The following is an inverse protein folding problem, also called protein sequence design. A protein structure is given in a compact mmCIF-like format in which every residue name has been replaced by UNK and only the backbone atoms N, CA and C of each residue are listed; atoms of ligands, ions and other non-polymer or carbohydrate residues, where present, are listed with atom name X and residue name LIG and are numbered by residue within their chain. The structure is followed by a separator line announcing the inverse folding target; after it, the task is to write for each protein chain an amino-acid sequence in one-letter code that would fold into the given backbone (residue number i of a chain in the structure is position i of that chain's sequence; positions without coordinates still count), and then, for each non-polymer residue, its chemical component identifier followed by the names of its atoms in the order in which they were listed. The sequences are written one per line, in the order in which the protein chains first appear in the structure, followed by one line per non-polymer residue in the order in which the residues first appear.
data_IF_743488532146
#
_entry.id   IF_743488532146
#
_cell.length_a   1.000
_cell.length_b   1.000
_cell.length_c   1.000
_cell.angle_alpha   90.00
_cell.angle_beta   90.00
_cell.angle_gamma   90.00
#
_symmetry.space_group_name_H-M   'P 1'
#
loop_
_entity.id
_entity.type
_entity.pdbx_description
1 polymer ?
#
# COMPACT_ATOMS: atom_id res chain seq x y z
N UNK A 1 0.28 -11.24 -13.91
CA UNK A 1 0.94 -11.80 -14.54
C UNK A 1 0.66 -12.45 -15.72
N UNK A 2 -0.05 -13.65 -15.70
CA UNK A 2 -0.63 -14.40 -16.89
C UNK A 2 -1.36 -13.80 -17.82
N UNK A 3 -2.59 -12.70 -17.46
CA UNK A 3 -3.01 -11.75 -18.42
C UNK A 3 -1.69 -11.02 -19.23
N UNK A 4 -1.03 -10.23 -18.57
CA UNK A 4 0.14 -9.66 -19.28
C UNK A 4 0.48 -10.32 -20.36
N UNK A 5 1.13 -11.47 -20.09
CA UNK A 5 1.78 -12.39 -21.28
C UNK A 5 1.01 -12.89 -22.18
N UNK A 6 -0.33 -12.75 -21.68
CA UNK A 6 -1.57 -13.38 -22.59
C UNK A 6 -1.75 -12.08 -23.79
N UNK A 7 -1.87 -10.57 -23.30
CA UNK A 7 -1.80 -9.86 -24.70
C UNK A 7 -0.45 -9.61 -25.56
N UNK A 8 0.31 -9.95 -24.81
CA UNK A 8 1.73 -9.96 -25.86
C UNK A 8 2.26 -8.31 -26.35
N UNK A 9 1.51 -7.86 -25.76
CA UNK A 9 1.99 -6.32 -26.07
C UNK A 9 2.43 -5.42 -24.74
N UNK A 10 2.74 -4.15 -24.74
CA UNK A 10 3.71 -3.27 -24.01
C UNK A 10 2.44 -3.55 -22.81
N UNK A 11 2.66 -3.50 -21.12
CA UNK A 11 1.72 -3.50 -20.04
C UNK A 11 2.46 -2.09 -19.41
N UNK A 12 1.26 -1.34 -18.95
CA UNK A 12 1.72 -0.44 -17.83
C UNK A 12 1.14 -1.11 -16.41
N UNK A 13 1.66 -1.63 -15.28
CA UNK A 13 1.42 -1.43 -13.83
C UNK A 13 1.43 -0.13 -13.02
N UNK A 14 0.24 0.45 -12.32
CA UNK A 14 0.02 1.63 -12.00
C UNK A 14 -0.06 0.91 -10.05
N UNK A 15 1.19 1.28 -9.52
CA UNK A 15 0.68 1.37 -7.70
C UNK A 15 0.69 2.72 -6.94
N UNK A 16 0.60 2.16 -6.25
CA UNK A 16 -0.03 3.43 -4.84
C UNK A 16 0.91 4.25 -4.56
N UNK A 17 2.46 3.24 -4.33
CA UNK A 17 3.93 3.54 -4.15
C UNK A 17 4.94 3.66 -4.61
N UNK A 18 5.87 3.92 -4.18
CA UNK A 18 7.39 3.37 -4.88
C UNK A 18 7.90 1.81 -4.52
N UNK A 19 7.03 1.54 -3.00
CA UNK A 19 7.47 0.32 -2.66
C UNK A 19 5.97 -0.81 -3.64
N UNK A 20 5.67 -0.50 -3.90
CA UNK A 20 4.97 -1.48 -4.44
C UNK A 20 5.43 -1.79 -5.69
N UNK A 21 6.02 -0.49 -6.51
CA UNK A 21 6.67 -0.43 -8.02
C UNK A 21 7.26 -1.17 -7.65
N UNK A 22 8.54 -1.07 -6.67
CA UNK A 22 9.28 -2.77 -6.59
C UNK A 22 8.96 -4.19 -6.58
N UNK A 23 7.75 -4.27 -5.47
CA UNK A 23 7.30 -5.38 -5.32
C UNK A 23 6.73 -6.02 -6.69
N UNK A 24 5.99 -5.22 -7.67
CA UNK A 24 5.98 -5.61 -8.91
C UNK A 24 6.52 -5.81 -9.82
N UNK A 25 7.86 -4.86 -10.07
CA UNK A 25 8.97 -5.42 -10.72
C UNK A 25 9.20 -6.86 -10.34
N UNK A 26 9.81 -7.26 -8.56
CA UNK A 26 10.19 -8.41 -8.58
C UNK A 26 9.54 -9.33 -8.79
N UNK A 27 8.13 -9.36 -8.64
CA UNK A 27 7.12 -10.38 -9.04
C UNK A 27 7.25 -10.85 -10.73
N UNK A 28 7.43 -9.38 -11.60
CA UNK A 28 7.23 -9.91 -13.09
C UNK A 28 8.41 -10.63 -13.41
N UNK A 29 9.85 -10.31 -12.36
CA UNK A 29 10.97 -11.08 -12.93
C UNK A 29 10.86 -12.61 -12.68
N UNK A 30 10.00 -12.56 -11.06
CA UNK A 30 10.25 -14.33 -10.48
C UNK A 30 8.93 -14.55 -11.81
N UNK A 31 7.76 -14.37 -11.95
CA UNK A 31 7.02 -14.87 -12.69
C UNK A 31 6.32 -14.78 -13.90
N UNK A 32 7.54 -14.05 -15.05
CA UNK A 32 7.79 -14.05 -16.53
C UNK A 32 8.71 -14.20 -17.14
N UNK A 33 8.85 -14.91 -18.33
CA UNK A 33 10.00 -15.05 -18.90
C UNK A 33 10.14 -13.38 -19.70
N UNK A 34 9.56 -12.50 -19.20
CA UNK A 34 10.19 -11.12 -19.83
C UNK A 34 11.39 -10.72 -19.42
N UNK A 35 12.57 -10.20 -20.30
CA UNK A 35 13.96 -10.03 -19.86
C UNK A 35 13.61 -8.82 -19.21
N UNK A 36 14.70 -8.58 -17.75
CA UNK A 36 14.87 -7.39 -17.11
C UNK A 36 15.38 -6.01 -17.79
N UNK A 37 15.70 -5.78 -18.93
CA UNK A 37 16.19 -4.88 -19.19
C UNK A 37 14.39 -4.22 -20.43
N UNK A 38 13.67 -5.14 -20.06
CA UNK A 38 12.29 -4.97 -20.83
C UNK A 38 11.18 -4.39 -19.65
N UNK A 39 11.62 -4.89 -18.10
CA UNK A 39 10.85 -4.15 -17.14
C UNK A 39 11.14 -2.58 -16.82
N UNK A 40 10.96 -1.97 -16.99
CA UNK A 40 10.86 -0.57 -17.01
C UNK A 40 10.53 -0.03 -15.59
N UNK A 41 11.41 0.77 -15.08
CA UNK A 41 10.37 1.47 -13.71
C UNK A 41 10.89 3.47 -13.94
N UNK A 42 9.31 3.61 -13.50
CA UNK A 42 9.53 5.12 -13.74
C UNK A 42 8.87 5.90 -12.13
N UNK A 43 9.36 6.55 -11.56
CA UNK A 43 9.72 6.66 -9.84
C UNK A 43 10.05 8.12 -9.64
N UNK A 44 9.90 8.78 -8.58
CA UNK A 44 10.23 10.38 -8.53
C UNK A 44 12.14 9.73 -8.47
N UNK A 45 12.53 8.92 -8.17
CA UNK A 45 14.26 7.93 -7.32
C UNK A 45 14.74 7.38 -8.82
N UNK A 46 13.86 6.58 -9.82
CA UNK A 46 14.24 5.99 -11.06
C UNK A 46 13.50 6.01 -12.34
N UNK A 47 14.25 6.27 -13.29
CA UNK A 47 13.90 7.14 -14.62
C UNK A 47 14.71 6.08 -15.69
N UNK A 48 13.82 4.74 -16.03
CA UNK A 48 14.14 3.65 -16.93
C UNK A 48 13.86 4.36 -18.40
N UNK A 49 14.27 4.39 -19.13
CA UNK A 49 13.62 4.70 -20.59
C UNK A 49 12.94 3.75 -21.11
N UNK A 50 12.07 3.64 -21.95
CA UNK A 50 11.30 2.70 -22.45
C UNK A 50 12.28 2.05 -23.81
N UNK A 51 12.13 1.05 -24.10
CA UNK A 51 12.62 0.18 -25.28
C UNK A 51 11.87 0.62 -26.15
N UNK A 52 12.13 0.70 -27.40
CA UNK A 52 11.25 0.69 -29.08
C UNK A 52 10.15 -0.58 -28.97
N UNK A 53 10.68 -1.92 -28.34
CA UNK A 53 9.93 -2.70 -28.72
C UNK A 53 8.98 -2.89 -27.61
N UNK A 54 8.38 -4.01 -27.15
CA UNK A 54 7.45 -4.38 -26.31
C UNK A 54 8.20 -4.54 -25.08
N UNK A 55 7.43 -4.19 -23.44
CA UNK A 55 7.60 -3.85 -22.73
C UNK A 55 7.00 -3.52 -21.63
N UNK A 56 7.51 -3.88 -20.32
CA UNK A 56 6.68 -3.77 -18.86
C UNK A 56 6.99 -2.76 -17.99
N UNK A 57 6.05 -1.54 -18.36
CA UNK A 57 6.79 -0.51 -17.38
C UNK A 57 5.78 -0.49 -15.87
N UNK A 58 6.24 -0.14 -14.70
CA UNK A 58 5.62 0.16 -13.02
C UNK A 58 6.35 1.47 -13.11
N UNK A 59 5.19 1.54 -12.43
CA UNK A 59 5.05 3.00 -12.07
C UNK A 59 3.94 3.70 -10.94
N UNK A 60 4.03 4.75 -10.34
CA UNK A 60 3.11 4.96 -9.76
C UNK A 60 1.32 5.98 -10.57
N UNK A 61 0.42 6.14 -9.68
CA UNK A 61 -0.73 7.14 -10.30
C UNK A 61 -0.07 8.35 -10.53
N UNK A 62 0.46 8.80 -9.13
CA UNK A 62 0.83 10.45 -9.01
C UNK A 62 2.15 11.16 -10.34
N UNK A 63 3.19 9.75 -10.78
CA UNK A 63 3.60 9.91 -11.57
C UNK A 63 3.21 10.44 -12.89
N UNK A 64 1.90 9.44 -13.21
CA UNK A 64 1.58 9.31 -14.63
C UNK A 64 0.19 10.98 -14.61
N UNK A 65 -0.48 11.32 -13.26
CA UNK A 65 -1.12 11.78 -12.96
C UNK A 65 -0.75 13.80 -12.59
N UNK A 66 0.52 13.58 -12.80
CA UNK A 66 1.45 14.74 -12.50
C UNK A 66 1.29 15.60 -13.62
N UNK A 67 0.70 16.70 -13.34
CA UNK A 67 0.34 18.27 -13.83
C UNK A 67 1.41 18.99 -14.09
N UNK A 68 1.95 19.38 -12.73
CA UNK A 68 3.07 20.15 -12.81
C UNK A 68 4.13 20.48 -13.47
N UNK A 69 5.03 21.40 -13.82
CA UNK A 69 6.57 20.99 -14.77
C UNK A 69 7.21 19.82 -14.11
N UNK A 70 7.60 19.22 -15.06
CA UNK A 70 8.55 17.88 -14.88
C UNK A 70 9.81 18.34 -15.49
N UNK A 71 10.71 17.57 -14.98
CA UNK A 71 12.24 17.88 -15.90
C UNK A 71 12.39 17.07 -17.30
N UNK A 72 13.23 17.61 -18.06
CA UNK A 72 13.41 17.34 -19.61
C UNK A 72 13.36 15.50 -19.89
N UNK A 73 14.25 15.24 -18.98
CA UNK A 73 14.18 13.39 -18.69
C UNK A 73 12.53 12.77 -18.25
N UNK A 74 11.82 13.42 -17.14
CA UNK A 74 10.49 13.23 -16.73
C UNK A 74 9.89 13.18 -18.04
N UNK A 75 9.81 14.18 -18.81
CA UNK A 75 8.70 14.71 -19.55
C UNK A 75 8.79 13.64 -20.96
N UNK A 76 10.00 13.76 -21.87
CA UNK A 76 10.47 12.32 -22.50
C UNK A 76 9.74 11.01 -22.18
N UNK A 77 10.54 10.98 -21.08
CA UNK A 77 9.12 9.34 -20.70
C UNK A 77 7.87 9.58 -20.65
N UNK A 78 7.16 10.50 -19.98
CA UNK A 78 5.95 10.57 -20.56
C UNK A 78 5.61 10.85 -21.80
N UNK A 79 6.49 12.03 -22.79
CA UNK A 79 5.78 11.76 -24.05
C UNK A 79 5.45 10.01 -24.50
N UNK A 80 6.74 9.46 -24.39
CA UNK A 80 6.81 7.88 -24.76
C UNK A 80 5.44 6.99 -24.24
N UNK A 81 5.55 7.40 -22.92
CA UNK A 81 4.35 6.82 -22.58
C UNK A 81 3.00 6.81 -22.95
N UNK A 82 2.56 8.37 -23.32
CA UNK A 82 1.55 8.98 -23.56
C UNK A 82 1.71 9.05 -25.52
N UNK A 83 2.43 8.20 -26.16
CA UNK A 83 2.35 8.61 -27.63
C UNK A 83 2.48 6.96 -27.97
N UNK A 84 2.68 6.06 -26.88
CA UNK A 84 2.84 4.47 -27.26
C UNK A 84 1.05 4.09 -26.88
N UNK A 85 0.57 2.81 -27.70
CA UNK A 85 -0.43 2.47 -26.96
C UNK A 85 -0.01 0.58 -26.59
N UNK A 86 -0.85 1.05 -25.71
CA UNK A 86 -0.09 -0.30 -24.53
C UNK A 86 -1.44 -1.46 -24.68
N UNK A 87 -0.88 -2.89 -24.64
CA UNK A 87 -2.09 -3.74 -24.77
C UNK A 87 -2.60 -3.76 -23.63
N UNK A 88 -2.20 -3.48 -22.18
CA UNK A 88 -3.08 -3.69 -20.93
C UNK A 88 -2.29 -2.54 -20.01
N UNK A 89 -3.31 -1.94 -19.14
CA UNK A 89 -3.15 -1.19 -18.10
C UNK A 89 -3.20 -1.58 -16.89
N UNK A 90 -2.68 -2.52 -16.22
CA UNK A 90 -2.97 -3.09 -14.65
C UNK A 90 -3.02 -1.66 -13.60
N UNK A 91 -4.08 -2.08 -13.26
CA UNK A 91 -3.77 -1.01 -11.60
C UNK A 91 -4.19 -1.85 -10.50
N UNK A 92 -3.35 -1.27 -9.70
CA UNK A 92 -2.97 -1.93 -8.33
C UNK A 92 -4.07 -1.02 -7.30
N UNK A 93 -4.67 -1.23 -6.27
CA UNK A 93 -5.23 -1.07 -4.89
C UNK A 93 -6.48 -0.01 -5.85
N UNK A 94 -7.16 -0.31 -6.58
CA UNK A 94 -7.90 0.82 -7.31
C UNK A 94 -9.08 1.54 -6.56
N UNK A 95 -9.82 0.86 -5.49
CA UNK A 95 -10.26 1.21 -4.66
C UNK A 95 -9.66 2.41 -3.91
N UNK A 96 -8.36 2.93 -3.68
CA UNK A 96 -7.96 4.40 -2.99
C UNK A 96 -7.64 5.19 -4.03
N UNK A 97 -7.53 5.08 -5.24
CA UNK A 97 -7.26 6.10 -6.24
C UNK A 97 -8.70 7.00 -6.13
N UNK A 98 -7.95 8.35 -6.04
CA UNK A 98 -9.21 9.30 -6.07
C UNK A 98 -9.92 9.74 -7.45
N UNK A 99 -11.16 9.85 -7.83
CA UNK A 99 -11.75 9.65 -9.08
C UNK A 99 -11.37 10.32 -10.12
N UNK A 100 -10.57 11.59 -9.84
CA UNK A 100 -9.80 12.67 -10.26
C UNK A 100 -8.54 12.28 -11.06
N UNK A 101 -7.58 11.64 -10.30
CA UNK A 101 -6.19 10.93 -10.31
C UNK A 101 -6.74 10.19 -11.35
N UNK A 102 -7.96 8.98 -11.23
CA UNK A 102 -8.08 7.88 -11.73
C UNK A 102 -8.70 7.89 -13.34
N UNK A 103 -9.54 9.07 -13.31
CA UNK A 103 -9.85 10.11 -14.54
C UNK A 103 -8.80 9.87 -15.57
N UNK A 104 -7.77 11.54 -14.67
CA UNK A 104 -6.52 11.36 -15.87
C UNK A 104 -5.34 10.67 -16.02
N UNK A 105 -5.35 9.28 -15.42
CA UNK A 105 -4.17 8.46 -15.77
C UNK A 105 -4.75 7.86 -17.03
N UNK A 106 -6.47 7.65 -17.29
CA UNK A 106 -7.10 6.43 -18.19
C UNK A 106 -7.23 7.51 -18.83
N UNK A 107 -7.27 8.88 -19.27
CA UNK A 107 -6.99 9.78 -20.12
C UNK A 107 -5.63 9.95 -21.02
N UNK A 108 -4.58 9.70 -20.16
CA UNK A 108 -3.18 9.45 -20.35
C UNK A 108 -2.15 8.29 -21.01
N UNK A 109 -2.99 7.32 -20.85
CA UNK A 109 -2.66 6.20 -20.98
C UNK A 109 -3.53 5.36 -21.63
N UNK A 110 -3.06 5.22 -23.43
CA UNK A 110 -4.04 4.42 -24.26
C UNK A 110 -3.49 3.00 -24.64
N UNK A 111 -4.32 2.41 -23.67
CA UNK A 111 -4.52 1.05 -23.31
C UNK A 111 -5.79 0.45 -24.21
N UNK A 112 -5.52 -0.81 -24.85
CA UNK A 112 -6.26 -1.94 -25.51
C UNK A 112 -7.36 -2.47 -24.40
N UNK A 113 -6.83 -2.85 -23.13
CA UNK A 113 -7.76 -3.70 -22.36
C UNK A 113 -7.18 -3.04 -20.72
N UNK A 114 -8.36 -2.71 -19.65
CA UNK A 114 -7.58 -2.44 -18.35
C UNK A 114 -8.01 -3.27 -17.30
N UNK A 115 -7.25 -3.44 -16.53
CA UNK A 115 -7.57 -4.84 -15.17
C UNK A 115 -7.60 -4.03 -13.81
N UNK A 116 -8.05 -3.76 -12.98
CA UNK A 116 -8.19 -3.45 -11.65
C UNK A 116 -8.15 -4.82 -10.80
N UNK A 117 -7.16 -4.15 -9.79
CA UNK A 117 -7.06 -5.42 -8.97
C UNK A 117 -7.28 -4.49 -7.15
N UNK A 118 -7.85 -5.29 -6.66
CA UNK A 118 -8.19 -4.55 -4.90
C UNK A 118 -8.04 -5.70 -4.31
N UNK A 119 -7.71 -5.81 -2.91
CA UNK A 119 -7.79 -6.45 -1.96
C UNK A 119 -9.74 -6.76 -1.19
N UNK A 120 -10.36 -4.88 -1.33
CA UNK A 120 -11.00 -4.73 -0.69
C UNK A 120 -11.98 -3.86 -1.76
N UNK A 121 -13.27 -4.44 -1.77
CA UNK A 121 -14.19 -3.26 -2.79
C UNK A 121 -15.09 -2.48 -2.38
N UNK A 122 -15.15 -2.13 -1.25
CA UNK A 122 -15.57 -1.56 -0.60
C UNK A 122 -14.82 0.23 -0.68
N UNK A 123 -15.71 1.05 -1.10
CA UNK A 123 -15.32 2.67 -0.80
C UNK A 123 -16.59 3.13 -0.02
N UNK A 124 -16.01 4.00 0.20
CA UNK A 124 -16.80 4.87 1.77
C UNK A 124 -17.42 5.85 0.70
N UNK A 125 -17.20 6.41 -0.53
CA UNK A 125 -17.43 7.61 -1.13
C UNK A 125 -18.77 6.82 -2.02
N UNK A 126 -19.18 5.86 -2.55
CA UNK A 126 -20.42 5.63 -3.44
C UNK A 126 -19.69 5.41 -4.57
N UNK A 127 -18.44 5.65 -4.95
CA UNK A 127 -18.12 5.94 -6.18
C UNK A 127 -17.82 4.68 -6.83
N UNK A 128 -18.06 3.85 -6.53
CA UNK A 128 -17.83 1.82 -7.54
C UNK A 128 -18.53 1.78 -8.64
N UNK A 129 -19.70 2.86 -8.74
CA UNK A 129 -20.05 3.25 -10.43
C UNK A 129 -18.92 3.74 -11.28
N UNK A 130 -17.95 5.01 -10.26
CA UNK A 130 -17.00 4.86 -11.54
C UNK A 130 -16.38 4.65 -11.96
N UNK A 131 -16.27 3.33 -11.16
CA UNK A 131 -14.66 2.07 -11.30
C UNK A 131 -15.48 0.98 -12.30
N UNK A 132 -16.67 0.98 -12.39
CA UNK A 132 -17.01 0.03 -13.03
C UNK A 132 -17.55 0.77 -14.57
N UNK A 133 -17.79 1.64 -14.42
CA UNK A 133 -17.83 3.01 -15.40
C UNK A 133 -15.81 2.83 -16.54
N UNK A 134 -14.95 3.06 -15.55
CA UNK A 134 -13.80 3.55 -15.83
C UNK A 134 -13.27 2.22 -16.47
N UNK A 135 -12.95 0.96 -15.69
CA UNK A 135 -12.43 -0.30 -16.09
C UNK A 135 -13.00 -1.08 -16.44
N UNK A 136 -14.15 -1.08 -16.10
CA UNK A 136 -15.00 -2.83 -16.26
C UNK A 136 -15.79 -3.26 -15.14
N UNK A 137 -17.02 -4.44 -15.39
CA UNK A 137 -17.49 -5.04 -13.88
C UNK A 137 -16.35 -6.05 -13.77
N UNK A 138 -17.12 -5.88 -12.25
CA UNK A 138 -16.20 -7.32 -11.35
C UNK A 138 -15.93 -8.44 -11.77
N UNK A 139 -14.83 -8.68 -12.51
CA UNK A 139 -14.75 -10.23 -13.31
C UNK A 139 -14.54 -11.34 -12.25
N UNK A 140 -14.25 -11.41 -11.04
CA UNK A 140 -13.76 -12.45 -10.35
C UNK A 140 -13.23 -11.98 -8.51
N UNK A 141 -14.01 -12.92 -8.05
CA UNK A 141 -13.86 -12.22 -5.94
C UNK A 141 -13.65 -13.58 -5.56
N UNK A 142 -12.24 -13.56 -4.99
CA UNK A 142 -11.77 -14.79 -4.41
C UNK A 142 -12.44 -15.01 -2.73
N UNK A 143 -12.73 -15.92 -2.34
CA UNK A 143 -13.32 -15.94 -0.86
C UNK A 143 -12.72 -16.30 -0.65
N UNK A 144 -12.01 -15.55 0.68
CA UNK A 144 -10.83 -15.61 1.62
C UNK A 144 -11.28 -16.98 2.13
N UNK A 145 -11.79 -17.55 2.39
CA UNK A 145 -12.59 -18.47 3.73
C UNK A 145 -11.71 -19.84 2.63
N UNK A 146 -12.21 -20.04 1.59
CA UNK A 146 -11.95 -21.16 0.43
C UNK A 146 -9.90 -21.13 0.44
N UNK A 147 -9.61 -19.81 0.28
CA UNK A 147 -8.27 -19.82 -0.04
C UNK A 147 -7.58 -20.20 1.17
N UNK A 148 -8.13 -19.55 2.81
CA UNK A 148 -7.43 -20.14 3.74
C UNK A 148 -7.51 -21.63 3.65
N UNK A 149 -8.89 -22.47 3.35
CA UNK A 149 -8.85 -23.98 3.49
C UNK A 149 -7.90 -24.94 2.61
N UNK A 150 -7.46 -24.07 1.86
CA UNK A 150 -6.54 -24.52 0.61
C UNK A 150 -5.37 -24.45 1.30
N UNK A 151 -5.35 -23.64 1.86
CA UNK A 151 -3.88 -23.32 2.77
C UNK A 151 -3.25 -21.93 1.99
N UNK A 152 -3.44 -21.64 0.83
CA UNK A 152 -2.85 -20.63 0.11
C UNK A 152 -2.65 -19.04 1.35
N UNK A 153 -3.74 -18.82 2.11
CA UNK A 153 -3.59 -17.90 3.12
C UNK A 153 -3.81 -18.59 4.69
N UNK A 154 -3.41 -17.64 5.53
CA UNK A 154 -2.84 -18.05 7.18
C UNK A 154 -4.45 -18.24 7.33
N UNK A 155 -4.36 -18.90 8.30
CA UNK A 155 -6.17 -18.88 9.20
C UNK A 155 -5.93 -17.24 10.09
N UNK A 156 -6.69 -16.42 9.79
CA UNK A 156 -6.98 -15.01 10.90
C UNK A 156 -8.09 -15.21 12.01
N UNK A 157 -7.03 -14.66 13.60
CA UNK A 157 -8.10 -14.82 14.57
C UNK A 157 -7.96 -13.05 14.60
N UNK A 158 -8.99 -13.27 15.01
CA UNK A 158 -9.65 -11.71 14.78
C UNK A 158 -10.04 -11.40 16.59
N UNK A 159 -9.26 -10.76 17.66
CA UNK A 159 -9.71 -10.81 18.67
C UNK A 159 -9.71 -9.16 19.40
N UNK A 160 -10.77 -8.41 20.04
CA UNK A 160 -11.11 -7.22 20.47
C UNK A 160 -10.64 -7.16 21.76
N UNK A 161 -9.75 -6.52 22.47
CA UNK A 161 -9.36 -6.08 23.97
C UNK A 161 -9.81 -5.21 24.65
N UNK A 162 -11.04 -4.98 25.28
CA UNK A 162 -11.48 -4.24 26.13
C UNK A 162 -10.42 -3.51 27.05
N UNK A 163 -9.91 -2.20 26.68
CA UNK A 163 -9.22 -1.57 27.97
C UNK A 163 -9.80 -0.26 28.11
N UNK A 164 -10.65 -0.79 29.44
CA UNK A 164 -11.82 0.28 30.15
C UNK A 164 -10.60 1.44 30.45
N UNK A 165 -10.78 2.67 30.41
CA UNK A 165 -10.43 3.71 30.91
C UNK A 165 -10.19 4.18 32.34
N UNK A 166 -8.81 4.22 32.85
CA UNK A 166 -8.40 4.56 34.30
C UNK A 166 -9.31 5.72 34.66
N UNK A 167 -9.38 5.93 36.17
CA UNK A 167 -10.71 6.92 36.73
C UNK A 167 -10.59 8.23 36.14
N UNK A 168 -8.45 8.54 36.30
CA UNK A 168 -8.15 10.07 36.36
C UNK A 168 -8.16 10.24 34.74
N UNK A 169 -7.94 9.76 33.53
CA UNK A 169 -8.07 9.62 32.65
C UNK A 169 -9.44 9.69 31.72
N UNK A 170 -10.53 9.12 32.65
CA UNK A 170 -11.93 9.05 32.25
C UNK A 170 -11.92 10.74 32.97
N UNK A 171 -12.05 11.08 34.01
CA UNK A 171 -11.98 12.44 34.52
C UNK A 171 -11.90 13.54 33.36
N UNK A 172 -10.64 13.56 33.29
CA UNK A 172 -10.22 14.47 31.75
C UNK A 172 -10.81 14.21 30.64
N UNK A 173 -11.35 13.01 30.33
CA UNK A 173 -12.15 12.91 28.43
C UNK A 173 -13.12 13.54 29.29
N UNK A 174 -13.89 12.74 29.97
CA UNK A 174 -15.45 13.83 30.03
C UNK A 174 -15.66 15.33 29.82
N UNK A 175 -14.55 15.72 30.57
CA UNK A 175 -14.20 17.05 30.66
C UNK A 175 -13.70 18.00 29.79
N UNK A 176 -12.63 17.29 28.85
CA UNK A 176 -12.05 17.73 27.80
C UNK A 176 -13.31 18.34 26.83
N UNK A 177 -12.95 19.71 26.22
CA UNK A 177 -13.50 20.02 25.12
C UNK A 177 -12.70 20.06 23.66
N UNK A 178 -11.50 19.51 23.47
CA UNK A 178 -10.91 19.43 22.51
C UNK A 178 -10.82 17.95 22.06
N UNK A 179 -11.25 17.27 20.58
CA UNK A 179 -11.56 16.21 19.90
C UNK A 179 -9.63 15.97 20.09
N UNK A 180 -8.91 16.42 19.67
CA UNK A 180 -7.45 16.79 19.59
C UNK A 180 -7.04 15.47 21.53
N UNK A 181 -7.51 16.47 22.28
CA UNK A 181 -6.81 16.21 23.64
C UNK A 181 -8.06 14.78 24.03
N UNK A 182 -9.17 14.10 23.99
CA UNK A 182 -9.64 13.38 23.75
C UNK A 182 -9.56 12.03 23.04
N UNK A 183 -8.85 12.37 22.05
CA UNK A 183 -7.91 11.35 20.98
C UNK A 183 -6.78 10.97 21.19
N UNK A 184 -5.85 12.10 22.29
CA UNK A 184 -4.86 11.61 23.27
C UNK A 184 -4.97 10.74 24.58
N UNK A 185 -5.96 11.07 25.64
CA UNK A 185 -6.29 10.47 26.55
C UNK A 185 -6.69 8.91 26.39
N UNK A 186 -7.97 8.75 25.03
CA UNK A 186 -8.10 7.15 24.50
C UNK A 186 -6.86 6.31 24.08
N UNK A 187 -5.78 7.10 23.41
CA UNK A 187 -4.86 6.35 23.06
C UNK A 187 -4.19 6.42 23.80
N UNK A 188 -3.14 7.01 24.87
CA UNK A 188 -2.60 6.76 26.08
C UNK A 188 -3.05 6.00 27.38
N UNK A 189 -4.32 6.13 27.29
CA UNK A 189 -4.72 4.94 28.36
C UNK A 189 -3.98 3.94 29.12
N UNK A 190 -3.47 4.37 30.07
CA UNK A 190 -2.76 3.31 30.76
C UNK A 190 -2.79 1.51 30.62
N UNK A 191 -4.66 1.24 30.70
CA UNK A 191 -5.02 -0.02 30.52
C UNK A 191 -4.63 -0.40 29.36
N UNK A 192 -4.93 0.23 28.00
CA UNK A 192 -4.30 0.26 26.89
C UNK A 192 -2.54 -0.30 27.16
N UNK A 193 -2.28 0.32 27.27
CA UNK A 193 -0.62 0.26 27.28
C UNK A 193 -0.21 -1.45 27.86
N UNK A 194 -0.80 -1.27 29.24
CA UNK A 194 -0.53 -2.71 29.70
C UNK A 194 -1.42 -3.50 28.97
N UNK A 195 -2.08 -3.79 28.52
CA UNK A 195 -2.16 -5.00 27.31
C UNK A 195 -1.62 -5.26 26.24
N UNK A 196 -1.08 -3.81 25.46
CA UNK A 196 -0.29 -3.65 24.44
C UNK A 196 1.02 -4.67 25.26
N UNK A 197 1.69 -4.25 26.28
CA UNK A 197 2.94 -4.67 26.97
C UNK A 197 2.44 -6.29 27.41
N UNK A 198 1.57 -6.52 27.57
CA UNK A 198 1.76 -8.09 27.92
C UNK A 198 0.97 -8.93 26.74
N UNK A 199 0.66 -8.45 25.56
CA UNK A 199 0.52 -9.10 24.34
C UNK A 199 2.06 -9.09 23.51
N UNK A 200 2.89 -8.26 23.61
CA UNK A 200 3.82 -7.93 23.02
C UNK A 200 5.05 -9.21 23.36
N UNK A 201 5.08 -9.25 24.86
CA UNK A 201 5.41 -10.18 25.36
C UNK A 201 5.51 -11.71 25.43
N UNK A 202 3.70 -11.87 25.55
CA UNK A 202 3.10 -13.14 25.10
C UNK A 202 3.16 -13.54 23.74
N UNK A 203 3.70 -12.68 22.61
CA UNK A 203 4.13 -13.13 21.50
C UNK A 203 5.70 -13.51 20.93
N UNK A 204 6.08 -12.45 22.45
CA UNK A 204 7.53 -12.75 22.03
C UNK A 204 8.37 -14.07 22.27
N UNK A 205 7.55 -14.35 23.47
CA UNK A 205 7.93 -15.57 24.18
C UNK A 205 7.20 -17.22 23.21
N UNK A 206 6.45 -17.23 22.17
CA UNK A 206 5.87 -17.45 21.42
C UNK A 206 7.25 -18.11 20.46
N UNK A 207 7.83 -16.58 20.13
CA UNK A 207 8.47 -16.67 18.84
C UNK A 207 7.70 -16.13 17.71
N UNK A 208 6.87 -15.53 17.85
CA UNK A 208 5.97 -15.10 16.64
C UNK A 208 6.88 -13.61 16.15
N UNK A 209 5.90 -13.03 14.99
CA UNK A 209 6.30 -11.55 14.30
C UNK A 209 5.47 -11.16 14.79
N UNK A 210 5.66 -9.37 15.35
CA UNK A 210 4.31 -8.98 15.51
C UNK A 210 4.58 -7.38 15.21
N UNK A 211 3.21 -6.76 14.61
CA UNK A 211 3.35 -5.62 14.24
C UNK A 211 2.39 -5.25 15.21
N UNK A 212 2.13 -3.27 15.45
CA UNK A 212 2.24 -2.60 16.59
C UNK A 212 1.76 -1.72 15.79
N UNK A 213 0.56 -1.58 15.28
CA UNK A 213 -0.19 -0.05 14.43
C UNK A 213 -0.38 0.78 15.43
N UNK A 214 -0.48 2.20 15.20
CA UNK A 214 -1.02 3.18 16.33
C UNK A 214 -1.06 4.64 15.04
N UNK A 215 -2.30 5.15 14.91
CA UNK A 215 -2.52 6.68 14.31
C UNK A 215 -1.65 7.40 14.64
N UNK A 216 -1.81 7.54 16.03
CA UNK A 216 -0.83 8.56 16.30
C UNK A 216 0.88 8.43 16.06
N UNK A 217 1.54 9.48 15.72
CA UNK A 217 3.01 9.18 15.90
C UNK A 217 3.26 9.54 17.14
N UNK A 218 2.77 10.38 17.81
CA UNK A 218 3.09 10.58 19.30
C UNK A 218 2.94 9.55 20.40
N UNK A 219 2.22 8.47 20.15
CA UNK A 219 1.84 7.43 21.08
C UNK A 219 2.86 6.04 20.38
N UNK A 220 2.97 6.01 19.00
CA UNK A 220 4.12 4.92 18.78
C UNK A 220 5.41 5.58 18.75
N UNK A 221 5.82 6.49 19.42
CA UNK A 221 6.81 6.94 19.72
C UNK A 221 7.66 6.49 21.21
N UNK A 222 6.48 6.90 21.78
CA UNK A 222 6.54 6.10 23.45
C UNK A 222 5.85 4.89 23.45
N UNK A 223 5.42 3.88 22.46
CA UNK A 223 5.40 2.63 22.79
C UNK A 223 6.98 2.04 22.32
N UNK A 224 7.56 2.50 21.18
CA UNK A 224 8.74 2.49 20.84
C UNK A 224 9.82 2.25 21.58
N UNK A 225 9.76 3.66 22.66
CA UNK A 225 10.99 3.83 23.32
C UNK A 225 10.34 2.89 24.85
N UNK A 226 9.51 2.80 25.24
CA UNK A 226 8.89 1.54 26.40
C UNK A 226 9.37 0.44 26.48
N UNK A 227 9.03 -0.03 24.62
CA UNK A 227 9.17 -1.17 24.89
C UNK A 227 10.45 -1.99 23.99
N UNK A 228 11.32 -0.78 23.67
CA UNK A 228 12.60 -0.56 23.10
C UNK A 228 12.48 -1.33 21.65
N UNK A 229 11.66 -0.97 20.87
CA UNK A 229 11.63 -1.95 20.01
C UNK A 229 11.58 -1.00 18.48
N UNK A 230 12.31 -1.37 17.21
CA UNK A 230 12.28 -0.42 16.51
C UNK A 230 10.85 0.30 15.54
N UNK A 231 10.92 1.21 15.46
CA UNK A 231 9.42 1.83 14.64
C UNK A 231 9.43 2.03 13.10
N UNK A 232 8.61 2.42 12.55
CA UNK A 232 8.71 2.69 11.07
C UNK A 232 7.55 3.93 10.99
N UNK A 233 7.20 5.04 10.60
CA UNK A 233 6.59 6.05 10.13
C UNK A 233 6.84 6.67 9.23
N UNK A 234 5.89 8.02 9.22
CA UNK A 234 6.04 9.12 7.32
C UNK A 234 7.64 9.01 7.30
N UNK A 235 7.91 9.87 8.22
CA UNK A 235 9.76 10.70 8.02
C UNK A 235 10.22 9.26 8.12
N UNK A 236 10.19 8.28 8.23
CA UNK A 236 11.31 7.12 7.87
C UNK A 236 12.06 7.06 6.62
N UNK A 237 13.20 7.59 6.52
CA UNK A 237 13.50 7.00 5.14
C UNK A 237 13.20 6.04 4.60
N UNK A 238 12.99 5.62 3.26
CA UNK A 238 12.76 4.58 2.24
C UNK A 238 13.90 2.96 2.74
N UNK A 239 15.11 3.60 2.20
CA UNK A 239 16.22 2.69 3.12
C UNK A 239 15.45 2.03 4.41
N UNK A 240 15.45 2.13 5.61
CA UNK A 240 15.44 2.07 6.78
C UNK A 240 14.04 1.89 6.73
N UNK A 241 13.27 1.68 5.67
CA UNK A 241 11.76 0.95 5.39
C UNK A 241 12.12 -0.33 5.17
N UNK A 242 12.91 -0.36 3.61
CA UNK A 242 13.46 -1.89 4.10
C UNK A 242 14.30 -2.73 4.40
N UNK A 243 15.11 -1.95 4.91
CA UNK A 243 16.30 -2.88 5.98
C UNK A 243 15.36 -3.25 7.09
N UNK A 244 14.17 -2.72 7.87
CA UNK A 244 13.41 -3.30 8.75
C UNK A 244 12.47 -4.13 8.52
N UNK A 245 12.00 -4.20 7.14
CA UNK A 245 11.10 -4.97 7.08
C UNK A 245 11.93 -6.64 6.44
N UNK A 246 13.58 -6.36 6.26
CA UNK A 246 14.08 -7.57 5.73
C UNK A 246 15.34 -8.44 6.72
N UNK A 247 15.12 -7.48 7.77
CA UNK A 247 15.67 -7.92 9.02
C UNK A 247 15.27 -8.90 9.78
N UNK A 248 15.88 -9.90 10.02
CA UNK A 248 15.25 -10.99 10.92
C UNK A 248 15.29 -10.83 12.05
N UNK A 249 14.55 -9.23 12.67
CA UNK A 249 14.15 -8.57 13.70
C UNK A 249 12.44 -8.70 13.50
N UNK A 250 11.61 -9.43 14.28
CA UNK A 250 10.27 -9.97 14.52
C UNK A 250 9.70 -8.78 14.49
N UNK A 251 9.93 -7.56 15.13
CA UNK A 251 9.49 -6.39 15.46
C UNK A 251 8.90 -5.56 14.48
N UNK A 252 8.20 -4.49 14.55
CA UNK A 252 7.55 -3.61 13.82
C UNK A 252 6.82 -2.76 14.36
N UNK A 253 7.15 -1.27 15.18
CA UNK A 253 5.85 -0.58 15.22
C UNK A 253 6.04 0.53 14.22
N UNK A 254 4.27 0.51 13.53
CA UNK A 254 4.40 0.92 12.32
C UNK A 254 3.09 2.22 12.68
N UNK A 255 3.16 3.15 11.79
CA UNK A 255 2.08 4.25 11.62
C UNK A 255 1.23 3.40 10.47
N UNK A 256 -0.13 3.90 10.76
CA UNK A 256 -0.79 3.53 8.91
C UNK A 256 -0.13 4.44 8.29
N UNK A 257 -0.25 3.82 7.08
CA UNK A 257 0.55 4.72 5.77
C UNK A 257 -0.39 6.20 5.58
#
# INVERSE_FOLDING_TARGET
MTAAQTVKKSVVCLCTNAVSVLQWKYQFQLWTSVPDAQICVFTSDKRDKLPDGPCVLVTTYTMISFSGKRSAESQAIMDSITGREWGMLLMDEVHVVPAKMFRRVIGSVKAHCRLGLTATLVREDDLISDLNFLIGPKLYEANWMDLTAQGYLANVQCVEVWCPMTGPFMKEYLTATSARVKQLLYVMNPAKLRAVEFLVRFHEERGDKIIVFSDLVYSLKLYADMLKKPMIYGETPERERQGKRTSHERWVISNHF
#
